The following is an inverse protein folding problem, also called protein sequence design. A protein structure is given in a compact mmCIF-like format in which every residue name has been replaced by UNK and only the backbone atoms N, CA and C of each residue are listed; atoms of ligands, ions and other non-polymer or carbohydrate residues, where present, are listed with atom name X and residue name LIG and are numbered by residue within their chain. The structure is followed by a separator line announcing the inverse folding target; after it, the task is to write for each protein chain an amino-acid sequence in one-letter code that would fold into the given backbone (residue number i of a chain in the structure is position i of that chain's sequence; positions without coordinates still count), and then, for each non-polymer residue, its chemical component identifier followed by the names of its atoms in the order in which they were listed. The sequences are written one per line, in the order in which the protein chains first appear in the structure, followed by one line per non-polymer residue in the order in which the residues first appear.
data_IF_854879547427
#
_entry.id   IF_854879547427
#
_cell.length_a   1.000
_cell.length_b   1.000
_cell.length_c   1.000
_cell.angle_alpha   90.00
_cell.angle_beta   90.00
_cell.angle_gamma   90.00
#
_symmetry.space_group_name_H-M   'P 1'
#
loop_
_entity.id
_entity.type
_entity.pdbx_description
1 polymer ?
#
# COMPACT_ATOMS: atom_id res chain seq x y z
N UNK A 1 -18.33 25.73 7.54
CA UNK A 1 -18.53 24.88 8.77
C UNK A 1 -18.77 23.56 8.34
N UNK A 2 -19.69 23.27 7.36
CA UNK A 2 -20.44 22.15 7.14
C UNK A 2 -19.77 21.45 5.82
N UNK A 3 -19.26 22.32 5.01
CA UNK A 3 -18.04 22.14 3.61
C UNK A 3 -16.88 21.57 4.41
N UNK A 4 -16.42 22.55 5.43
CA UNK A 4 -14.95 22.34 5.72
C UNK A 4 -15.13 20.74 7.00
N UNK A 5 -16.52 20.64 7.24
CA UNK A 5 -16.56 19.02 8.35
C UNK A 5 -16.70 17.87 7.05
N UNK A 6 -17.26 18.36 5.91
CA UNK A 6 -17.58 17.31 4.96
C UNK A 6 -15.84 17.05 4.35
N UNK A 7 -14.99 18.42 4.16
CA UNK A 7 -14.09 18.04 3.43
C UNK A 7 -13.03 17.08 4.31
N UNK A 8 -13.07 17.55 6.03
CA UNK A 8 -12.29 16.23 6.90
C UNK A 8 -12.70 14.75 6.70
N UNK A 9 -14.44 14.38 6.51
CA UNK A 9 -14.63 13.21 6.65
C UNK A 9 -14.30 12.76 5.50
N UNK A 10 -14.14 12.99 4.40
CA UNK A 10 -14.25 12.73 2.83
C UNK A 10 -12.77 12.47 2.79
N UNK A 11 -11.77 13.51 2.79
CA UNK A 11 -10.34 13.07 3.40
C UNK A 11 -9.95 11.85 3.90
N UNK A 12 -10.27 11.41 5.32
CA UNK A 12 -10.51 10.39 5.99
C UNK A 12 -11.00 9.20 5.07
N UNK A 13 -11.94 9.06 4.89
CA UNK A 13 -12.47 7.71 3.89
C UNK A 13 -11.56 7.53 3.01
N UNK A 14 -11.18 8.81 2.13
CA UNK A 14 -9.94 8.41 1.14
C UNK A 14 -8.69 7.73 1.55
N UNK A 15 -8.99 7.39 2.65
CA UNK A 15 -7.61 6.37 3.34
C UNK A 15 -8.18 5.35 3.39
N UNK A 16 -9.64 4.68 3.11
CA UNK A 16 -9.43 3.31 3.49
C UNK A 16 -8.79 2.19 2.38
N UNK A 17 -8.39 2.59 1.55
CA UNK A 17 -7.79 1.60 0.85
C UNK A 17 -6.50 1.20 1.23
N UNK A 18 -5.59 2.08 1.95
CA UNK A 18 -4.42 1.60 2.75
C UNK A 18 -4.87 0.32 3.12
N UNK A 19 -6.11 -0.14 3.99
CA UNK A 19 -6.15 -1.21 5.06
C UNK A 19 -5.83 -2.69 3.81
N UNK A 20 -6.03 -2.40 2.58
CA UNK A 20 -6.03 -3.25 1.33
C UNK A 20 -4.65 -3.54 1.05
N UNK A 21 -3.81 -2.44 0.56
CA UNK A 21 -2.50 -2.51 0.67
C UNK A 21 -1.55 -2.92 1.88
N UNK A 22 -1.79 -2.58 3.57
CA UNK A 22 -1.15 -3.10 4.65
C UNK A 22 -1.47 -4.82 4.67
N UNK A 23 -2.91 -5.54 4.39
CA UNK A 23 -3.09 -6.99 3.80
C UNK A 23 -2.21 -7.16 2.73
N UNK A 24 -2.17 -6.87 1.59
CA UNK A 24 -1.24 -7.36 0.55
C UNK A 24 0.14 -7.56 0.70
N UNK A 25 0.60 -6.42 1.25
CA UNK A 25 1.80 -6.22 1.78
C UNK A 25 2.50 -7.21 2.80
N UNK A 26 1.47 -7.46 4.02
CA UNK A 26 1.95 -9.02 4.61
C UNK A 26 2.08 -10.06 4.04
N UNK A 27 0.80 -10.19 2.80
CA UNK A 27 1.08 -11.43 2.20
C UNK A 27 1.76 -11.62 1.74
N UNK A 28 2.63 -10.31 0.66
CA UNK A 28 3.34 -10.29 -0.04
C UNK A 28 5.14 -10.73 0.81
N UNK A 29 5.45 -10.08 1.62
CA UNK A 29 6.48 -10.49 2.73
C UNK A 29 6.38 -11.92 2.96
N UNK A 30 4.98 -12.58 3.51
CA UNK A 30 5.43 -14.04 4.04
C UNK A 30 5.23 -14.54 2.83
N UNK A 31 4.95 -14.60 1.73
CA UNK A 31 5.30 -15.26 0.61
C UNK A 31 6.64 -15.47 0.48
N UNK A 32 6.79 -14.00 0.18
CA UNK A 32 8.43 -14.20 -0.37
C UNK A 32 9.14 -14.49 1.05
N UNK A 33 9.24 -14.74 2.38
CA UNK A 33 9.79 -15.28 3.44
C UNK A 33 9.85 -16.70 3.49
N UNK A 34 8.60 -16.71 3.38
CA UNK A 34 8.63 -18.58 3.45
C UNK A 34 9.46 -19.47 1.75
N UNK A 35 9.37 -18.56 0.36
CA UNK A 35 10.11 -19.43 -0.15
C UNK A 35 11.81 -19.30 0.44
N UNK A 36 11.88 -18.02 0.67
CA UNK A 36 13.16 -17.58 0.54
C UNK A 36 14.27 -18.57 1.67
N UNK A 37 13.13 -18.91 3.40
CA UNK A 37 13.53 -19.43 4.14
C UNK A 37 13.35 -21.29 3.71
N UNK A 38 12.85 -21.66 2.59
CA UNK A 38 12.58 -22.90 2.17
C UNK A 38 14.17 -23.32 1.43
N UNK A 39 14.11 -21.82 0.83
CA UNK A 39 15.40 -22.18 -0.26
C UNK A 39 16.30 -20.68 -0.49
N UNK A 40 17.26 -20.73 0.32
CA UNK A 40 18.04 -19.50 0.35
C UNK A 40 18.47 -19.08 -1.24
N UNK A 41 18.57 -19.60 -2.15
CA UNK A 41 19.32 -19.86 -3.60
C UNK A 41 17.95 -19.17 -4.32
N UNK A 42 16.84 -19.25 -3.72
CA UNK A 42 15.44 -18.47 -4.27
C UNK A 42 15.45 -17.39 -4.80
N UNK A 43 16.25 -16.36 -3.32
CA UNK A 43 16.11 -14.85 -3.16
C UNK A 43 16.53 -14.33 -4.39
N UNK A 44 17.86 -14.96 -5.24
CA UNK A 44 18.09 -14.06 -6.83
C UNK A 44 17.30 -13.95 -8.05
N UNK A 45 16.27 -14.88 -7.47
CA UNK A 45 15.30 -15.32 -8.53
C UNK A 45 14.37 -14.65 -8.04
N UNK A 46 13.53 -14.11 -7.31
CA UNK A 46 12.79 -13.52 -6.53
C UNK A 46 12.28 -12.58 -6.34
N UNK A 47 13.88 -11.70 -6.39
CA UNK A 47 14.02 -9.96 -5.55
C UNK A 47 13.16 -8.93 -6.31
N UNK A 48 13.71 -9.05 -7.48
CA UNK A 48 13.62 -8.43 -8.69
C UNK A 48 11.44 -8.27 -8.82
N UNK A 49 11.02 -9.85 -8.55
CA UNK A 49 9.33 -9.92 -8.79
C UNK A 49 9.38 -8.80 -7.20
N UNK A 50 9.50 -9.32 -5.87
CA UNK A 50 9.24 -9.11 -4.85
C UNK A 50 9.35 -7.69 -4.25
N UNK A 51 10.17 -6.31 -5.21
CA UNK A 51 10.21 -5.57 -4.87
C UNK A 51 9.18 -5.11 -6.08
N UNK A 52 9.15 -5.33 -7.54
CA UNK A 52 8.57 -5.04 -8.23
C UNK A 52 6.42 -5.15 -7.86
N UNK A 53 6.14 -6.50 -6.96
CA UNK A 53 4.81 -6.06 -6.58
C UNK A 53 4.97 -5.83 -5.27
N UNK A 54 5.94 -5.25 -4.52
CA UNK A 54 5.50 -4.33 -2.89
C UNK A 54 5.29 -2.68 -3.69
N UNK A 55 6.40 -2.48 -4.67
CA UNK A 55 6.44 -1.02 -4.76
C UNK A 55 5.19 -1.05 -6.13
N UNK A 56 4.39 -1.99 -6.51
CA UNK A 56 3.55 -1.87 -6.82
C UNK A 56 2.01 -1.51 -6.11
N UNK A 57 2.40 -2.50 -5.19
CA UNK A 57 0.99 -2.39 -4.01
C UNK A 57 1.11 -1.18 -3.12
N UNK A 58 2.34 -0.81 -2.75
CA UNK A 58 2.59 0.61 -2.05
C UNK A 58 2.57 1.91 -2.94
N UNK A 59 2.34 1.44 -3.85
CA UNK A 59 2.15 2.94 -5.26
C UNK A 59 0.60 3.18 -4.75
N UNK A 60 -0.02 2.37 -4.45
CA UNK A 60 -2.04 2.51 -4.44
C UNK A 60 -2.29 2.93 -3.21
N UNK A 61 -1.48 2.78 -1.94
CA UNK A 61 -1.47 3.87 -0.47
C UNK A 61 -0.72 5.60 -0.65
N UNK A 62 0.16 5.35 -2.06
CA UNK A 62 0.59 6.59 -2.17
C UNK A 62 -0.83 7.61 -3.15
N UNK A 63 -1.57 7.15 -3.70
CA UNK A 63 -2.60 7.39 -4.74
C UNK A 63 -3.54 7.82 -3.35
N UNK A 64 -3.54 6.92 -2.04
CA UNK A 64 -4.80 7.38 -1.39
C UNK A 64 -4.30 8.64 -1.04
N UNK A 65 -3.34 8.32 0.23
CA UNK A 65 -3.06 9.80 0.59
C UNK A 65 -2.93 11.05 -0.59
N UNK A 66 -2.38 10.51 -1.81
CA UNK A 66 -2.40 11.98 -2.28
C UNK A 66 -4.27 12.68 -2.24
N UNK A 67 -4.73 11.34 -3.21
CA UNK A 67 -6.37 12.33 -2.87
C UNK A 67 -6.94 12.95 -1.77
N UNK A 68 -6.49 12.06 -0.18
CA UNK A 68 -7.10 12.81 0.89
C UNK A 68 -6.58 14.20 0.66
N UNK A 69 -5.11 14.67 0.74
CA UNK A 69 -4.07 15.61 0.77
C UNK A 69 -4.79 16.64 -0.29
N UNK A 70 -5.26 16.27 -1.55
CA UNK A 70 -6.28 17.19 -2.61
C UNK A 70 -7.34 17.33 -1.56
N UNK A 71 -7.63 16.45 -1.06
CA UNK A 71 -9.55 16.84 -0.99
C UNK A 71 -9.23 17.49 0.55
N UNK A 72 -8.29 17.97 1.25
CA UNK A 72 -7.94 18.58 2.36
C UNK A 72 -7.54 20.18 1.98
N UNK A 73 -6.29 20.35 0.77
CA UNK A 73 -5.70 21.59 0.66
C UNK A 73 -6.22 21.90 -0.95
N UNK A 74 -6.50 20.69 -2.01
CA UNK A 74 -7.14 21.34 -3.08
C UNK A 74 -8.25 22.23 -3.04
#
# INVERSE_FOLDING_TARGET
MELEAAKLIAAALALMPIIGVGLGLGMIFSSYNEAVGRNPGASELLDKKFFLTFALTEALAIFALLISLIILFG
#
